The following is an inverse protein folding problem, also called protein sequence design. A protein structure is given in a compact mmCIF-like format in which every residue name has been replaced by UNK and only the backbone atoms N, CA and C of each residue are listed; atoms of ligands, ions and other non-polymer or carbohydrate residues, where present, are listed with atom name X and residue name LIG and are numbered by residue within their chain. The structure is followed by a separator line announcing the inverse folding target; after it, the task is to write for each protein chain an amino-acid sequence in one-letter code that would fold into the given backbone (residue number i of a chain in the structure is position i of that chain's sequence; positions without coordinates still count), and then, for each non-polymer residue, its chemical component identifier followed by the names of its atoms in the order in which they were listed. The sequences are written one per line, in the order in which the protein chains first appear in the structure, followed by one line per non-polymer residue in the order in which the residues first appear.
data_IF_772231972780
#
_entry.id   IF_772231972780
#
_cell.length_a   1.000
_cell.length_b   1.000
_cell.length_c   1.000
_cell.angle_alpha   90.00
_cell.angle_beta   90.00
_cell.angle_gamma   90.00
#
_symmetry.space_group_name_H-M   'P 1'
#
loop_
_entity.id
_entity.type
_entity.pdbx_description
1 polymer ?
#
# COMPACT_ATOMS: atom_id res chain seq x y z
N UNK A 1 45.17 35.37 11.22
CA UNK A 1 43.61 35.10 11.72
C UNK A 1 42.40 35.05 10.78
N UNK A 2 42.23 33.65 10.20
CA UNK A 2 41.39 33.59 9.34
C UNK A 2 40.67 32.87 10.05
N UNK A 3 39.25 32.37 9.90
CA UNK A 3 38.33 32.01 11.00
C UNK A 3 38.53 30.77 10.40
N UNK A 4 37.74 29.21 11.17
CA UNK A 4 37.46 28.24 10.77
C UNK A 4 35.97 28.46 10.17
N UNK A 5 35.75 27.65 8.98
CA UNK A 5 34.44 27.51 8.31
C UNK A 5 33.66 26.16 8.94
N UNK A 6 32.60 26.56 9.47
CA UNK A 6 31.83 25.49 9.77
C UNK A 6 31.79 24.39 9.07
N UNK A 7 32.32 22.81 9.38
CA UNK A 7 32.14 21.99 8.51
C UNK A 7 30.74 21.67 8.83
N UNK A 8 29.54 21.85 7.78
CA UNK A 8 28.08 21.46 7.48
C UNK A 8 28.30 20.40 6.60
N UNK A 9 28.88 19.00 6.85
CA UNK A 9 28.74 18.42 5.40
C UNK A 9 27.90 17.41 6.49
N UNK A 10 26.41 17.38 6.15
CA UNK A 10 24.78 17.55 6.45
C UNK A 10 25.17 15.72 5.64
N UNK A 11 25.88 14.90 6.31
CA UNK A 11 26.22 13.50 5.50
C UNK A 11 25.11 12.95 5.28
N UNK A 12 24.79 13.03 3.26
CA UNK A 12 23.51 12.16 2.69
C UNK A 12 24.17 10.80 2.69
N UNK A 13 23.52 9.91 3.45
CA UNK A 13 24.40 8.46 3.74
C UNK A 13 23.36 8.18 2.31
N UNK A 14 24.12 7.42 1.38
CA UNK A 14 23.59 6.50 0.43
C UNK A 14 24.42 5.21 0.51
N UNK A 15 23.58 4.23 0.96
CA UNK A 15 24.21 3.02 0.78
C UNK A 15 23.06 2.12 -0.04
N UNK A 16 24.54 1.22 -1.02
CA UNK A 16 23.20 -0.27 -1.27
C UNK A 16 24.00 -0.91 -0.82
N UNK A 17 23.41 -2.05 -0.53
CA UNK A 17 23.74 -3.53 -0.16
C UNK A 17 23.14 -4.54 -0.83
N UNK A 18 23.83 -5.65 -1.80
CA UNK A 18 23.13 -6.40 -2.45
C UNK A 18 23.69 -7.80 -1.65
N UNK A 19 22.47 -8.81 -1.39
CA UNK A 19 22.29 -10.00 -0.78
C UNK A 19 21.59 -11.28 -2.03
N UNK A 20 22.53 -12.18 -2.05
CA UNK A 20 22.34 -13.74 -2.68
C UNK A 20 21.27 -14.27 -1.47
N UNK A 21 20.53 -14.83 -1.55
CA UNK A 21 19.72 -15.61 -0.97
C UNK A 21 18.75 -16.89 -1.51
N UNK A 22 18.64 -18.24 -1.02
CA UNK A 22 18.10 -19.08 -1.78
C UNK A 22 17.74 -18.82 -3.63
N UNK A 23 19.18 -18.94 -3.98
CA UNK A 23 18.72 -18.51 -5.49
C UNK A 23 17.99 -16.85 -6.31
N UNK A 24 17.93 -16.11 -5.16
CA UNK A 24 17.27 -14.65 -5.27
C UNK A 24 18.25 -13.79 -4.76
N UNK A 25 18.67 -12.74 -5.49
CA UNK A 25 18.74 -11.57 -5.29
C UNK A 25 17.91 -10.42 -5.05
N UNK A 26 18.80 -10.13 -3.27
CA UNK A 26 18.14 -8.76 -2.79
C UNK A 26 19.16 -7.47 -3.15
N UNK A 27 18.87 -6.10 -3.21
CA UNK A 27 19.24 -5.16 -3.23
C UNK A 27 18.13 -4.05 -2.29
N UNK A 28 19.11 -4.23 -1.25
CA UNK A 28 18.43 -2.70 0.30
C UNK A 28 19.63 -1.89 -0.65
N UNK A 29 18.45 -0.47 -1.00
CA UNK A 29 19.29 1.03 -0.97
C UNK A 29 18.75 1.92 0.09
N UNK A 30 19.57 2.06 1.32
CA UNK A 30 19.33 3.42 1.98
C UNK A 30 19.35 4.36 1.96
N UNK A 31 18.39 5.42 1.89
CA UNK A 31 19.14 6.84 1.47
C UNK A 31 18.41 7.61 2.58
N UNK A 32 19.41 9.19 3.30
CA UNK A 32 18.85 9.87 4.18
C UNK A 32 17.72 10.71 3.53
N UNK A 33 16.67 11.28 4.10
CA UNK A 33 15.71 11.84 3.55
C UNK A 33 16.56 13.50 3.71
N UNK A 34 16.43 14.06 2.49
CA UNK A 34 16.63 15.17 2.24
C UNK A 34 15.67 16.57 2.85
N UNK A 35 14.74 15.95 3.45
CA UNK A 35 13.73 16.89 3.88
C UNK A 35 13.46 17.09 5.61
N UNK A 36 14.15 15.85 6.49
CA UNK A 36 14.31 15.25 7.42
C UNK A 36 15.18 14.40 7.65
N UNK A 37 16.06 15.25 8.23
CA UNK A 37 18.01 14.88 8.33
C UNK A 37 17.79 13.27 9.71
N UNK A 38 16.66 13.03 10.56
CA UNK A 38 16.22 11.50 11.44
C UNK A 38 15.46 10.92 10.52
N UNK A 39 15.51 10.70 8.96
CA UNK A 39 14.54 10.00 8.40
C UNK A 39 15.22 9.49 7.54
N UNK A 40 15.54 8.09 7.01
CA UNK A 40 15.31 7.21 6.20
C UNK A 40 14.85 6.87 5.70
N UNK A 41 15.24 6.52 4.26
CA UNK A 41 14.38 5.90 3.42
C UNK A 41 14.97 4.73 2.57
N UNK A 42 14.57 3.45 3.02
CA UNK A 42 14.69 2.39 2.83
C UNK A 42 13.83 1.76 1.50
N UNK A 43 14.72 1.20 0.75
CA UNK A 43 13.92 0.55 -0.97
C UNK A 43 14.87 -0.64 -0.77
N UNK A 44 13.81 -1.93 -1.13
CA UNK A 44 14.27 -3.05 -0.89
C UNK A 44 13.89 -3.83 -2.76
N UNK A 45 14.53 -4.68 -3.29
CA UNK A 45 14.24 -4.96 -4.01
C UNK A 45 14.73 -6.28 -4.18
N UNK A 46 14.10 -7.52 -4.59
CA UNK A 46 13.75 -8.73 -4.44
C UNK A 46 13.98 -9.58 -5.62
N UNK A 47 14.95 -10.53 -6.67
CA UNK A 47 14.30 -10.65 -7.47
C UNK A 47 14.95 -12.10 -7.78
N UNK A 48 14.11 -13.10 -8.08
CA UNK A 48 14.43 -15.14 -8.38
C UNK A 48 15.11 -14.83 -9.60
N UNK A 49 15.87 -16.41 -9.88
CA UNK A 49 16.55 -16.80 -10.64
C UNK A 49 16.66 -16.05 -11.44
N UNK A 50 14.94 -16.47 -12.07
CA UNK A 50 14.38 -16.13 -13.46
C UNK A 50 14.09 -14.33 -13.72
N UNK A 51 14.99 -13.85 -12.90
CA UNK A 51 14.84 -12.04 -13.20
C UNK A 51 12.88 -11.93 -12.25
N UNK A 52 12.21 -12.54 -11.64
CA UNK A 52 11.29 -11.99 -11.74
C UNK A 52 11.18 -11.73 -10.46
N UNK A 53 11.06 -10.30 -10.27
CA UNK A 53 10.34 -9.32 -8.71
C UNK A 53 9.77 -10.29 -7.90
N UNK A 54 10.56 -10.59 -6.99
CA UNK A 54 10.19 -11.39 -5.71
C UNK A 54 9.35 -10.38 -4.18
N UNK A 55 9.94 -9.37 -4.32
CA UNK A 55 10.11 -8.46 -3.31
C UNK A 55 10.26 -6.90 -3.94
N UNK A 56 9.12 -6.09 -3.80
CA UNK A 56 9.87 -4.58 -3.89
C UNK A 56 9.12 -3.86 -2.67
N UNK A 57 9.93 -2.73 -2.05
CA UNK A 57 9.11 -2.19 -0.95
C UNK A 57 9.83 -0.67 -0.85
N UNK A 58 9.16 0.44 -0.55
CA UNK A 58 9.81 1.44 0.00
C UNK A 58 9.39 1.45 1.68
N UNK A 59 10.62 1.76 2.69
CA UNK A 59 10.00 2.07 4.00
C UNK A 59 11.05 3.31 4.30
N UNK A 60 9.87 4.42 5.07
CA UNK A 60 10.39 5.30 5.68
C UNK A 60 10.68 5.55 6.67
N UNK A 61 11.77 5.38 7.44
CA UNK A 61 12.01 5.26 9.30
C UNK A 61 12.94 6.27 9.69
N UNK A 62 12.42 6.45 10.73
CA UNK A 62 13.41 7.55 11.94
C UNK A 62 14.74 6.47 12.29
N UNK A 63 15.37 7.41 12.50
CA UNK A 63 16.90 6.59 12.32
C UNK A 63 16.89 5.73 13.54
N UNK A 64 16.03 6.53 14.83
CA UNK A 64 16.08 5.77 16.18
C UNK A 64 15.30 4.27 16.13
N UNK A 65 14.44 4.23 15.41
CA UNK A 65 13.25 3.10 14.52
C UNK A 65 14.35 1.57 14.05
N UNK A 66 15.19 2.21 13.88
CA UNK A 66 16.41 1.06 12.58
C UNK A 66 16.32 0.24 13.60
N UNK A 67 17.13 0.37 15.15
CA UNK A 67 17.53 -1.22 15.71
C UNK A 67 16.45 -1.87 16.28
N UNK A 68 15.05 -1.74 16.17
CA UNK A 68 13.62 -2.22 16.14
C UNK A 68 13.24 -2.99 15.10
N UNK A 69 13.42 -2.84 13.78
CA UNK A 69 13.10 -3.17 12.63
C UNK A 69 13.32 -4.61 12.36
N UNK A 70 14.52 -5.02 12.80
CA UNK A 70 14.88 -6.51 12.25
C UNK A 70 14.05 -8.08 13.64
N UNK A 71 13.59 -7.10 14.91
CA UNK A 71 13.28 -7.86 15.62
C UNK A 71 11.88 -7.32 15.60
N UNK A 72 11.09 -6.54 14.66
CA UNK A 72 9.89 -6.45 14.84
C UNK A 72 9.27 -7.57 13.48
N UNK A 73 10.09 -7.50 12.24
CA UNK A 73 10.03 -8.32 11.21
C UNK A 73 9.76 -9.96 11.81
N UNK A 74 10.96 -10.15 12.65
CA UNK A 74 11.07 -11.55 12.98
C UNK A 74 9.83 -12.03 13.67
N UNK A 75 9.26 -10.77 14.89
CA UNK A 75 8.10 -11.32 15.38
C UNK A 75 6.92 -11.35 14.52
N UNK A 76 6.81 -10.50 13.57
CA UNK A 76 5.30 -10.68 12.55
C UNK A 76 5.58 -11.95 11.19
N UNK A 77 6.86 -12.17 11.10
CA UNK A 77 7.25 -13.44 10.30
C UNK A 77 7.82 -14.42 10.82
N UNK A 78 7.41 -15.11 11.57
CA UNK A 78 8.54 -16.20 12.17
C UNK A 78 8.63 -17.24 11.45
N UNK A 79 10.21 -17.35 11.37
CA UNK A 79 10.61 -18.04 10.24
C UNK A 79 10.72 -19.94 10.51
N UNK A 80 9.57 -20.07 11.85
CA UNK A 80 9.12 -21.60 11.77
C UNK A 80 7.84 -21.69 11.50
N UNK A 81 7.06 -20.82 10.68
CA UNK A 81 5.32 -20.75 10.55
C UNK A 81 5.54 -21.21 9.11
N UNK A 82 5.30 -22.48 8.71
CA UNK A 82 5.12 -22.62 7.08
C UNK A 82 3.80 -22.11 6.81
N UNK A 83 4.25 -20.68 5.78
CA UNK A 83 3.24 -19.91 5.13
C UNK A 83 2.54 -21.38 4.64
N UNK A 84 1.11 -21.10 5.07
CA UNK A 84 0.09 -21.72 4.53
C UNK A 84 -0.33 -21.47 3.10
N UNK A 85 0.25 -21.88 1.91
CA UNK A 85 0.04 -21.54 0.91
C UNK A 85 -1.17 -21.99 0.34
N UNK A 86 -1.73 -20.94 0.26
CA UNK A 86 -2.90 -21.02 -0.28
C UNK A 86 -2.87 -20.95 -1.53
N UNK A 87 -2.82 -22.04 -2.19
CA UNK A 87 -2.66 -22.45 -3.46
C UNK A 87 -3.17 -21.26 -4.32
N UNK A 88 -2.45 -21.20 -5.44
CA UNK A 88 -2.70 -19.28 -6.10
C UNK A 88 -3.94 -20.27 -7.12
N UNK A 89 -5.00 -19.73 -6.77
CA UNK A 89 -5.90 -20.12 -7.27
C UNK A 89 -5.76 -19.51 -8.29
N UNK A 90 -5.11 -20.14 -10.23
CA UNK A 90 -4.56 -19.30 -11.28
C UNK A 90 -6.36 -19.18 -11.94
N UNK A 91 -6.78 -17.97 -12.19
CA UNK A 91 -7.36 -17.49 -13.17
C UNK A 91 -7.17 -15.93 -13.11
N UNK A 92 -6.47 -15.93 -14.51
CA UNK A 92 -6.84 -14.44 -15.11
C UNK A 92 -6.74 -12.96 -14.61
N UNK A 93 -5.44 -12.71 -14.48
CA UNK A 93 -5.07 -11.51 -15.59
C UNK A 93 -3.48 -10.74 -15.16
N UNK A 94 -3.31 -10.22 -15.88
CA UNK A 94 -1.40 -9.58 -16.17
C UNK A 94 -1.11 -9.12 -14.42
N UNK A 95 0.03 -8.62 -14.11
CA UNK A 95 0.17 -8.09 -13.28
C UNK A 95 -0.36 -6.53 -12.95
N UNK A 96 -1.07 -5.90 -12.06
CA UNK A 96 -1.66 -4.84 -12.15
C UNK A 96 -1.05 -3.29 -12.64
N UNK A 97 -1.64 -2.98 -14.19
CA UNK A 97 -0.92 -2.08 -14.80
C UNK A 97 -0.47 -0.72 -14.96
N UNK A 98 -0.95 -0.52 -13.94
CA UNK A 98 -1.32 0.86 -13.20
C UNK A 98 -0.73 1.27 -12.18
N UNK A 99 -0.09 0.27 -11.15
CA UNK A 99 0.30 0.12 -9.91
C UNK A 99 1.71 1.35 -9.56
N UNK A 100 2.29 1.22 -10.87
CA UNK A 100 3.02 2.50 -10.98
C UNK A 100 3.07 3.79 -11.05
N UNK A 101 1.72 4.08 -11.68
CA UNK A 101 1.49 4.96 -11.85
C UNK A 101 1.44 6.26 -10.82
N UNK A 102 1.88 7.62 -10.99
CA UNK A 102 1.94 8.29 -9.64
C UNK A 102 0.18 8.87 -9.77
N UNK A 103 -0.40 9.39 -8.26
CA UNK A 103 -1.71 9.60 -7.96
C UNK A 103 -2.01 11.00 -8.84
N UNK A 104 -2.37 10.82 -9.66
CA UNK A 104 -3.49 12.07 -10.58
C UNK A 104 -4.46 11.89 -9.50
N UNK A 105 -4.86 13.92 -9.46
CA UNK A 105 -6.00 14.51 -8.83
C UNK A 105 -7.29 13.60 -9.36
N UNK A 106 -7.70 13.23 -10.72
CA UNK A 106 -8.59 12.52 -11.74
C UNK A 106 -8.63 10.83 -10.98
N UNK A 107 -7.81 10.28 -10.51
CA UNK A 107 -7.24 8.73 -9.98
C UNK A 107 -8.02 8.94 -8.36
N UNK A 108 -7.86 9.91 -7.84
CA UNK A 108 -7.92 10.50 -6.61
C UNK A 108 -9.24 10.67 -6.33
N UNK A 109 -10.29 11.21 -7.27
CA UNK A 109 -11.51 11.86 -7.51
C UNK A 109 -12.23 10.33 -7.71
N UNK A 110 -12.06 9.46 -8.54
CA UNK A 110 -12.36 8.30 -8.82
C UNK A 110 -12.65 7.28 -7.63
N UNK A 111 -11.16 7.13 -7.13
CA UNK A 111 -10.82 6.47 -5.59
C UNK A 111 -12.18 6.79 -4.46
N UNK A 112 -11.95 8.23 -4.90
CA UNK A 112 -12.81 8.90 -3.15
C UNK A 112 -14.38 8.62 -3.45
N UNK A 113 -14.65 8.82 -5.16
CA UNK A 113 -16.47 8.73 -5.14
C UNK A 113 -16.41 6.78 -5.04
N UNK A 114 -15.66 6.06 -5.71
CA UNK A 114 -16.05 4.49 -5.59
C UNK A 114 -15.96 4.35 -3.71
N UNK A 115 -15.20 4.97 -3.59
CA UNK A 115 -14.74 4.45 -1.90
C UNK A 115 -16.51 5.35 -0.96
N UNK A 116 -17.10 6.15 -1.30
CA UNK A 116 -17.74 7.04 -1.08
C UNK A 116 -19.26 6.52 -0.56
N UNK A 117 -19.58 5.92 -1.73
CA UNK A 117 -20.64 5.12 -2.51
C UNK A 117 -20.73 3.32 -2.03
N UNK A 118 -19.98 3.03 -1.12
CA UNK A 118 -19.50 2.05 -0.80
C UNK A 118 -20.24 1.57 0.68
N UNK A 119 -21.21 2.38 1.31
CA UNK A 119 -21.26 2.57 2.45
C UNK A 119 -22.05 1.20 3.08
N UNK A 120 -21.44 0.55 3.62
CA UNK A 120 -21.99 -1.19 4.41
C UNK A 120 -23.62 -0.82 4.86
N UNK A 121 -23.86 -0.04 4.79
CA UNK A 121 -25.51 0.55 5.63
C UNK A 121 -26.16 0.70 4.24
N UNK A 122 -26.23 0.84 2.86
CA UNK A 122 -26.49 0.82 1.74
C UNK A 122 -27.17 -0.79 1.29
N UNK A 123 -28.23 -0.58 0.72
CA UNK A 123 -28.18 -2.11 0.02
C UNK A 123 -26.99 -2.88 -0.85
N UNK A 124 -26.32 -3.69 -1.09
CA UNK A 124 -25.51 -4.00 -1.54
C UNK A 124 -25.57 -3.86 -3.43
N UNK A 125 -26.40 -4.22 -3.46
CA UNK A 125 -27.03 -3.62 -5.03
C UNK A 125 -26.23 -2.18 -5.33
N UNK A 126 -27.06 -1.29 -4.52
CA UNK A 126 -26.84 0.30 -4.57
C UNK A 126 -24.91 0.55 -4.32
N UNK A 127 -24.44 -0.20 -3.28
CA UNK A 127 -22.95 -0.24 -3.39
C UNK A 127 -22.45 -0.52 -4.80
N UNK A 128 -22.94 -1.93 -5.74
CA UNK A 128 -22.61 -2.07 -6.89
C UNK A 128 -22.45 -1.59 -7.58
N UNK A 129 -23.82 -0.81 -8.33
CA UNK A 129 -23.88 -0.06 -8.92
C UNK A 129 -23.26 1.47 -9.01
N UNK A 130 -23.20 1.56 -7.49
CA UNK A 130 -22.71 3.36 -7.45
C UNK A 130 -20.82 2.63 -7.72
N UNK A 131 -20.12 1.75 -7.42
CA UNK A 131 -19.15 1.41 -7.73
C UNK A 131 -18.90 1.46 -9.30
N UNK A 132 -19.73 0.80 -9.50
CA UNK A 132 -19.53 0.95 -11.61
C UNK A 132 -19.49 2.05 -11.88
N UNK A 133 -20.68 2.82 -11.58
CA UNK A 133 -20.74 4.49 -11.81
C UNK A 133 -19.98 5.42 -11.72
N UNK A 134 -18.99 5.00 -10.69
CA UNK A 134 -17.87 6.03 -10.03
C UNK A 134 -16.71 5.21 -11.30
N UNK A 135 -16.41 4.06 -11.14
CA UNK A 135 -15.65 3.59 -12.18
C UNK A 135 -15.24 3.51 -13.76
N UNK A 136 -16.63 3.92 -13.91
CA UNK A 136 -16.76 3.73 -15.30
C UNK A 136 -17.14 2.13 -16.08
N UNK A 137 -17.01 1.46 -14.85
CA UNK A 137 -17.67 -0.13 -15.70
C UNK A 137 -19.02 -0.64 -15.65
N UNK A 138 -19.54 -1.64 -15.67
CA UNK A 138 -20.58 -2.07 -15.69
C UNK A 138 -20.92 -3.06 -14.26
N UNK A 139 -22.45 -2.95 -13.87
CA UNK A 139 -22.81 -3.29 -12.45
C UNK A 139 -22.28 -4.84 -12.47
N UNK A 140 -22.68 -5.48 -13.68
CA UNK A 140 -22.02 -6.76 -13.48
C UNK A 140 -20.33 -7.40 -13.41
N UNK A 141 -19.76 -6.86 -13.64
CA UNK A 141 -18.17 -6.75 -13.62
C UNK A 141 -18.18 -6.63 -11.99
N UNK A 142 -18.21 -5.66 -11.63
CA UNK A 142 -17.99 -5.01 -10.09
C UNK A 142 -18.95 -6.20 -9.18
N UNK A 143 -20.19 -7.26 -9.66
CA UNK A 143 -21.06 -8.00 -8.44
C UNK A 143 -20.11 -9.17 -8.91
N UNK A 144 -19.66 -9.61 -10.37
CA UNK A 144 -18.80 -10.85 -9.99
C UNK A 144 -17.51 -11.03 -9.35
N UNK A 145 -16.91 -9.56 -8.87
CA UNK A 145 -15.79 -9.70 -8.12
C UNK A 145 -16.20 -9.76 -6.79
N UNK A 146 -17.04 -8.93 -6.40
CA UNK A 146 -17.90 -9.14 -5.01
C UNK A 146 -18.01 -10.97 -4.96
N UNK A 147 -18.92 -11.52 -5.62
CA UNK A 147 -19.16 -12.82 -5.86
C UNK A 147 -20.30 -13.20 -4.82
N UNK A 148 -20.31 -12.52 -3.67
CA UNK A 148 -21.42 -12.37 -2.77
C UNK A 148 -22.34 -10.95 -2.18
N UNK A 149 -23.39 -10.64 -2.30
CA UNK A 149 -24.03 -9.84 -1.65
C UNK A 149 -23.18 -9.52 0.04
N UNK A 150 -23.29 -9.81 0.80
CA UNK A 150 -22.71 -9.98 2.09
C UNK A 150 -21.07 -9.65 2.01
N UNK A 151 -20.11 -9.74 1.01
CA UNK A 151 -18.95 -9.15 0.96
C UNK A 151 -19.19 -7.67 0.34
N UNK A 152 -19.25 -7.07 0.17
CA UNK A 152 -19.97 -5.86 0.09
C UNK A 152 -20.17 -4.87 1.10
N UNK A 153 -19.86 -5.39 2.12
CA UNK A 153 -19.95 -4.77 3.87
C UNK A 153 -18.79 -5.28 4.27
N UNK A 154 -17.83 -5.97 3.50
CA UNK A 154 -16.40 -6.13 4.17
C UNK A 154 -14.84 -4.83 3.51
N UNK A 155 -14.74 -4.14 4.13
CA UNK A 155 -13.29 -3.14 3.98
C UNK A 155 -12.99 -3.75 3.35
N UNK A 156 -12.06 -4.42 3.55
CA UNK A 156 -10.98 -5.94 2.83
C UNK A 156 -11.46 -5.86 1.71
N UNK A 157 -12.81 -6.33 1.55
CA UNK A 157 -12.97 -6.79 0.18
C UNK A 157 -13.66 -5.56 -0.67
N UNK A 158 -13.87 -4.60 -0.53
CA UNK A 158 -14.30 -3.42 -0.97
C UNK A 158 -12.82 -2.36 -1.89
N UNK A 159 -11.94 -2.99 -1.14
CA UNK A 159 -10.29 -2.86 -1.27
C UNK A 159 -10.11 -3.20 -2.78
N UNK A 160 -10.37 -4.87 -2.58
CA UNK A 160 -9.79 -5.62 -3.07
C UNK A 160 -10.30 -5.28 -4.48
N UNK A 161 -11.73 -5.11 -4.51
CA UNK A 161 -12.71 -5.04 -5.88
C UNK A 161 -12.01 -3.69 -6.31
N UNK A 162 -12.17 -2.76 -5.99
CA UNK A 162 -11.50 -1.41 -6.43
C UNK A 162 -10.60 -1.45 -6.79
N UNK A 163 -9.50 -1.91 -6.47
CA UNK A 163 -8.21 -2.03 -6.50
C UNK A 163 -7.91 -3.10 -7.97
N UNK A 164 -8.88 -3.76 -8.16
CA UNK A 164 -8.83 -4.56 -9.27
C UNK A 164 -9.38 -4.16 -10.39
N UNK A 165 -10.28 -2.98 -10.38
CA UNK A 165 -11.06 -2.46 -11.35
C UNK A 165 -9.91 -1.08 -11.85
N UNK A 166 -9.05 -1.04 -10.21
CA UNK A 166 -8.18 0.26 -11.03
C UNK A 166 -7.29 0.33 -11.72
N UNK A 167 -6.50 -1.06 -11.92
CA UNK A 167 -5.55 -2.12 -11.84
C UNK A 167 -4.39 -1.69 -10.95
N UNK A 168 -4.96 -1.47 -9.87
CA UNK A 168 -3.83 -1.39 -9.00
C UNK A 168 -3.64 -2.02 -7.92
N UNK A 169 -2.99 -2.38 -6.83
CA UNK A 169 -2.43 -3.42 -5.89
C UNK A 169 -3.67 -2.98 -4.39
N UNK A 170 -4.30 -3.98 -3.83
CA UNK A 170 -5.19 -3.81 -2.13
C UNK A 170 -4.19 -2.46 -2.01
N UNK A 171 -2.76 -2.97 -1.63
CA UNK A 171 -2.16 -2.08 -0.72
C UNK A 171 -1.99 -0.26 -1.23
N UNK A 172 -1.99 -0.26 -2.13
CA UNK A 172 -1.65 1.20 -2.83
C UNK A 172 -3.00 1.83 -2.71
N UNK A 173 -4.21 0.71 -3.04
CA UNK A 173 -5.83 1.64 -2.01
C UNK A 173 -5.74 2.01 -0.98
N UNK A 174 -5.64 1.09 0.01
CA UNK A 174 -5.09 1.07 1.52
C UNK A 174 -4.57 2.06 2.12
N UNK A 175 -3.03 2.36 1.37
CA UNK A 175 -2.61 3.63 1.79
C UNK A 175 -2.82 4.79 1.19
N UNK A 176 -3.89 4.74 -0.09
CA UNK A 176 -3.99 6.14 -0.24
C UNK A 176 -5.27 6.43 0.16
N UNK A 177 -6.14 5.66 0.86
CA UNK A 177 -7.68 6.52 1.47
C UNK A 177 -7.46 7.24 2.54
N UNK A 178 -6.03 7.05 3.41
CA UNK A 178 -6.10 7.89 4.65
C UNK A 178 -5.41 9.35 3.72
N UNK A 179 -4.77 9.27 3.18
CA UNK A 179 -4.19 10.17 2.22
C UNK A 179 -5.17 11.09 1.49
N UNK A 180 -6.51 10.77 1.24
CA UNK A 180 -7.32 11.48 1.28
C UNK A 180 -8.77 11.46 2.14
N UNK A 181 -8.25 11.67 4.02
CA UNK A 181 -8.92 11.65 4.75
C UNK A 181 -10.30 10.70 4.76
N UNK A 182 -9.93 9.53 4.02
CA UNK A 182 -11.54 8.17 4.20
C UNK A 182 -10.33 7.45 4.96
N UNK A 183 -11.48 6.84 6.12
CA UNK A 183 -11.16 5.77 6.67
C UNK A 183 -10.77 4.19 6.06
N UNK A 184 -10.04 3.36 5.81
CA UNK A 184 -9.85 2.02 5.09
C UNK A 184 -11.04 1.18 5.97
N UNK A 185 -10.88 1.16 7.29
CA UNK A 185 -11.37 0.22 7.77
C UNK A 185 -13.59 0.33 7.83
N UNK A 186 -13.70 1.87 7.26
CA UNK A 186 -15.10 2.13 7.10
C UNK A 186 -15.50 2.89 5.25
N UNK A 187 -15.78 1.86 4.60
CA UNK A 187 -16.01 2.69 3.36
C UNK A 187 -17.37 3.08 3.60
N UNK A 188 -17.04 4.21 2.85
CA UNK A 188 -18.61 5.19 2.92
C UNK A 188 -18.18 6.43 3.91
N UNK A 189 -17.21 5.87 4.86
CA UNK A 189 -16.83 7.27 5.73
C UNK A 189 -15.75 8.45 5.60
N UNK A 190 -15.42 9.24 6.16
CA UNK A 190 -14.22 9.95 6.01
C UNK A 190 -13.75 9.31 7.38
N UNK A 191 -12.06 9.62 7.13
CA UNK A 191 -11.41 9.38 8.51
C UNK A 191 -11.73 10.35 9.36
N UNK A 192 -12.78 9.68 10.61
CA UNK A 192 -13.19 10.68 11.68
C UNK A 192 -12.17 11.73 11.98
N UNK A 193 -11.99 12.93 12.02
CA UNK A 193 -11.02 13.79 13.47
C UNK A 193 -11.82 13.20 14.32
N UNK A 194 -10.76 13.01 15.20
CA UNK A 194 -11.00 12.55 16.72
C UNK A 194 -11.99 13.99 17.58
N UNK A 195 -12.93 13.93 17.58
CA UNK A 195 -13.97 14.41 18.68
C UNK A 195 -13.46 14.46 19.41
N UNK A 196 -12.30 15.17 20.14
CA UNK A 196 -12.37 15.75 21.52
C UNK A 196 -13.61 15.57 22.22
N UNK A 197 -14.17 14.31 22.81
CA UNK A 197 -15.22 14.05 24.02
C UNK A 197 -14.89 15.02 25.17
N UNK A 198 -14.26 16.03 25.53
CA UNK A 198 -14.39 16.96 26.19
C UNK A 198 -15.88 17.45 26.93
N UNK A 199 -16.11 16.11 27.77
CA UNK A 199 -17.22 16.45 29.25
C UNK A 199 -17.35 15.77 30.14
#
# INVERSE_FOLDING_TARGET
MSSPQPDDDGTQLEFTRTVDLDDSRYVLTASTDTTAADTLIIEVLGAGPDAEVSIEGRLTVRSSALEHLGPMFSEVFPVDQPAKVRKPRRRGYGKPTRSYQPWTDELKATLHAAWMVADPAAPPQKIVDGIAEALGTTPDTVKDKFGTPEATREPAKVIAVIAGLMQRTDGAISNQLPRQDLDPERPGHPAQQHEEVET
#
